data_IF_005222045965
#
_entry.id   IF_005222045965
#
_cell.length_a   1.000
_cell.length_b   1.000
_cell.length_c   1.000
_cell.angle_alpha   90.00
_cell.angle_beta   90.00
_cell.angle_gamma   90.00
#
_symmetry.space_group_name_H-M   'P 1'
#
loop_
_entity.id
_entity.type
_entity.pdbx_description
1 polymer ?
#
# COMPACT_ATOMS: atom_id res chain seq x y z
N UNK A 1 -31.60 -68.05 27.76
CA UNK A 1 -30.85 -68.04 26.54
C UNK A 1 -30.69 -66.59 26.04
N UNK A 2 -29.27 -66.41 24.78
CA UNK A 2 -29.32 -65.37 24.29
C UNK A 2 -28.74 -63.52 24.83
N UNK A 3 -27.41 -63.75 25.15
CA UNK A 3 -27.03 -62.51 25.60
C UNK A 3 -25.09 -62.88 25.48
N UNK A 4 -24.65 -63.85 24.86
CA UNK A 4 -23.01 -63.98 24.50
C UNK A 4 -22.97 -63.78 23.40
N UNK A 5 -23.89 -63.27 22.37
CA UNK A 5 -23.45 -63.47 21.03
C UNK A 5 -22.90 -61.45 20.35
N UNK A 6 -23.56 -60.58 21.69
CA UNK A 6 -23.37 -59.17 21.40
C UNK A 6 -22.16 -58.52 21.63
N UNK A 7 -21.10 -59.62 22.79
CA UNK A 7 -20.04 -59.08 23.09
C UNK A 7 -18.58 -59.30 22.08
N UNK A 8 -19.19 -60.75 21.05
CA UNK A 8 -17.90 -60.96 20.33
C UNK A 8 -18.26 -60.60 19.13
N UNK A 9 -19.41 -59.81 18.18
CA UNK A 9 -19.83 -59.22 17.76
C UNK A 9 -19.05 -57.63 17.66
N UNK A 10 -18.85 -57.11 18.40
CA UNK A 10 -18.16 -55.78 18.73
C UNK A 10 -16.87 -56.00 18.32
N UNK A 11 -16.05 -56.43 18.36
CA UNK A 11 -14.46 -57.01 18.14
C UNK A 11 -14.29 -57.05 16.86
N UNK A 12 -14.96 -57.90 16.17
CA UNK A 12 -14.68 -58.26 15.23
C UNK A 12 -15.88 -57.53 14.25
N UNK A 13 -16.61 -56.41 14.61
CA UNK A 13 -17.01 -55.17 13.68
C UNK A 13 -15.90 -54.09 13.72
N UNK A 14 -15.59 -53.88 14.70
CA UNK A 14 -14.03 -52.87 15.36
C UNK A 14 -12.78 -53.57 14.04
N UNK A 15 -12.26 -54.90 14.00
CA UNK A 15 -11.60 -55.33 13.13
C UNK A 15 -12.33 -55.11 11.72
N UNK A 16 -13.15 -55.39 11.25
CA UNK A 16 -13.88 -55.15 9.89
C UNK A 16 -13.56 -54.12 9.82
N UNK A 17 -13.69 -52.65 10.28
CA UNK A 17 -14.14 -51.28 10.24
C UNK A 17 -12.64 -51.01 10.18
N UNK A 18 -11.73 -51.35 11.23
CA UNK A 18 -10.11 -51.12 10.86
C UNK A 18 -9.34 -51.29 9.27
N UNK A 19 -10.24 -52.59 8.38
CA UNK A 19 -9.54 -52.95 6.97
C UNK A 19 -10.00 -51.91 6.38
N UNK A 20 -10.80 -50.89 6.54
CA UNK A 20 -11.41 -50.35 5.56
C UNK A 20 -10.82 -48.79 5.48
N UNK A 21 -10.17 -48.49 6.06
CA UNK A 21 -9.22 -47.51 6.62
C UNK A 21 -7.85 -47.80 5.48
N UNK A 22 -8.02 -47.55 4.17
CA UNK A 22 -7.03 -47.85 3.23
C UNK A 22 -6.03 -46.19 3.17
N UNK A 23 -5.14 -46.33 3.40
CA UNK A 23 -4.19 -44.78 3.06
C UNK A 23 -4.67 -44.25 1.63
N UNK A 24 -4.73 -43.31 1.54
CA UNK A 24 -5.20 -42.67 0.30
C UNK A 24 -3.91 -42.23 -0.33
N UNK A 25 -3.11 -42.75 -1.12
CA UNK A 25 -2.32 -42.04 -1.95
C UNK A 25 -2.76 -40.70 -2.85
N UNK A 26 -2.27 -39.75 -2.91
CA UNK A 26 -2.95 -38.83 -3.87
C UNK A 26 -1.56 -38.79 -4.96
N UNK A 27 -1.43 -39.46 -5.90
CA UNK A 27 -0.21 -38.84 -6.98
C UNK A 27 -1.22 -38.18 -8.30
N UNK A 28 -0.31 -37.58 -8.38
CA UNK A 28 -0.66 -36.22 -9.62
C UNK A 28 -0.61 -36.96 -11.09
N UNK A 29 -0.94 -36.76 -12.17
CA UNK A 29 -0.38 -37.43 -13.63
C UNK A 29 -0.24 -36.16 -14.49
N UNK A 30 0.45 -36.34 -15.12
CA UNK A 30 0.26 -34.91 -16.28
C UNK A 30 0.76 -35.17 -17.29
N UNK A 31 -0.50 -34.88 -18.48
CA UNK A 31 -0.52 -35.42 -20.12
C UNK A 31 -0.12 -34.22 -20.76
N UNK A 32 -0.94 -34.17 -21.95
CA UNK A 32 -0.70 -33.33 -22.99
C UNK A 32 -1.83 -34.36 -23.85
N UNK A 33 -3.07 -33.35 -23.94
CA UNK A 33 -4.29 -33.53 -24.80
C UNK A 33 -4.10 -33.66 -26.31
N UNK A 34 -4.82 -33.57 -27.27
CA UNK A 34 -5.40 -33.57 -28.69
C UNK A 34 -5.05 -32.27 -29.26
N UNK A 35 -5.21 -31.37 -28.38
CA UNK A 35 -5.27 -30.05 -28.63
C UNK A 35 -3.51 -29.29 -28.34
N UNK A 36 -2.92 -30.30 -27.41
CA UNK A 36 -1.41 -29.67 -27.22
C UNK A 36 -1.40 -29.09 -25.89
N UNK A 37 -2.65 -28.95 -24.95
CA UNK A 37 -2.50 -28.59 -23.75
C UNK A 37 -2.34 -29.13 -22.46
N UNK A 38 -1.58 -28.92 -21.75
CA UNK A 38 -1.31 -29.68 -20.66
C UNK A 38 -1.82 -29.81 -19.18
N UNK A 39 -2.83 -31.32 -19.31
CA UNK A 39 -3.59 -31.51 -18.37
C UNK A 39 -3.26 -32.55 -17.38
N UNK A 40 -4.03 -31.96 -15.44
CA UNK A 40 -3.62 -32.47 -14.22
C UNK A 40 -4.46 -33.01 -14.34
N UNK A 41 -4.22 -34.76 -14.10
CA UNK A 41 -5.44 -35.74 -13.23
C UNK A 41 -4.66 -36.57 -11.95
N UNK A 42 -6.13 -36.98 -11.04
CA UNK A 42 -5.29 -37.45 -9.91
C UNK A 42 -5.20 -39.19 -10.68
N UNK A 43 -5.84 -39.87 -11.18
CA UNK A 43 -5.54 -40.78 -11.84
C UNK A 43 -4.83 -40.71 -13.78
N UNK A 44 -4.01 -42.16 -13.63
CA UNK A 44 -3.89 -41.87 -15.19
C UNK A 44 -4.45 -42.28 -16.35
N UNK A 45 -4.30 -41.24 -17.75
CA UNK A 45 -5.49 -41.00 -18.42
C UNK A 45 -5.49 -42.36 -19.22
N UNK A 46 -7.18 -42.93 -19.84
CA UNK A 46 -7.23 -43.78 -20.62
C UNK A 46 -6.32 -43.28 -22.05
N UNK A 47 -4.93 -44.63 -22.05
CA UNK A 47 -5.00 -44.91 -24.22
C UNK A 47 -4.20 -44.04 -24.12
N UNK A 48 -3.28 -42.66 -23.00
CA UNK A 48 -2.52 -41.75 -23.24
C UNK A 48 -1.59 -42.17 -22.67
N UNK A 49 0.15 -41.83 -23.07
CA UNK A 49 1.06 -41.54 -22.14
C UNK A 49 0.67 -40.64 -21.15
N UNK A 50 1.60 -40.86 -19.75
CA UNK A 50 1.25 -39.58 -18.74
C UNK A 50 2.80 -39.55 -17.74
N UNK A 51 2.71 -38.74 -17.29
CA UNK A 51 4.14 -38.66 -16.79
C UNK A 51 3.90 -38.00 -14.78
N UNK A 52 4.21 -39.13 -13.77
CA UNK A 52 4.01 -38.61 -12.58
C UNK A 52 4.45 -37.62 -12.37
N UNK A 53 3.53 -36.18 -11.75
CA UNK A 53 4.44 -35.16 -11.10
C UNK A 53 5.07 -35.43 -9.56
N UNK A 54 6.01 -35.55 -9.04
CA UNK A 54 7.13 -35.69 -8.25
C UNK A 54 5.97 -34.84 -6.87
N UNK A 55 6.26 -35.46 -5.85
CA UNK A 55 5.91 -34.32 -4.78
C UNK A 55 7.02 -33.28 -4.43
N UNK A 56 6.47 -31.87 -3.86
CA UNK A 56 7.27 -30.97 -3.81
C UNK A 56 8.31 -31.32 -2.69
N UNK A 57 9.49 -31.84 -2.85
CA UNK A 57 10.27 -31.64 -1.69
C UNK A 57 10.60 -30.44 -0.86
N UNK A 58 10.48 -30.72 0.29
CA UNK A 58 10.95 -29.45 0.96
C UNK A 58 12.45 -29.13 0.52
N UNK A 59 12.39 -28.16 0.21
CA UNK A 59 13.61 -26.87 -0.10
C UNK A 59 14.52 -27.15 0.91
N UNK A 60 15.90 -28.15 0.63
CA UNK A 60 17.03 -27.76 1.62
C UNK A 60 18.04 -26.48 1.36
N UNK A 61 17.06 -25.65 1.86
CA UNK A 61 17.45 -24.10 1.93
C UNK A 61 18.25 -24.61 3.54
N UNK A 62 19.77 -23.97 3.35
CA UNK A 62 20.67 -24.09 4.78
C UNK A 62 20.29 -23.07 5.65
N UNK A 63 20.34 -23.40 7.03
CA UNK A 63 19.96 -23.00 8.39
C UNK A 63 20.74 -21.34 7.81
N UNK A 64 21.75 -21.04 7.35
CA UNK A 64 22.30 -19.88 7.23
C UNK A 64 21.44 -18.86 5.87
N UNK A 65 21.49 -19.49 4.88
CA UNK A 65 20.17 -18.95 4.04
C UNK A 65 19.23 -18.56 4.69
N UNK A 66 18.42 -19.86 5.23
CA UNK A 66 16.57 -18.63 5.76
C UNK A 66 17.03 -17.74 6.73
N UNK A 67 18.50 -17.40 7.67
CA UNK A 67 18.35 -16.54 8.33
C UNK A 67 18.90 -15.43 8.09
N UNK A 68 19.57 -15.36 6.14
CA UNK A 68 20.03 -14.46 5.39
C UNK A 68 18.90 -13.86 4.67
N UNK A 69 18.13 -14.45 4.18
CA UNK A 69 16.89 -14.42 3.44
C UNK A 69 16.00 -13.49 4.77
N UNK A 70 15.75 -14.09 6.00
CA UNK A 70 15.23 -13.27 7.42
C UNK A 70 15.63 -12.03 6.91
N UNK A 71 16.73 -12.21 7.56
CA UNK A 71 17.18 -10.33 7.96
C UNK A 71 16.93 -9.49 6.53
N UNK A 72 17.65 -9.67 5.58
CA UNK A 72 17.29 -8.87 4.20
C UNK A 72 15.85 -8.93 3.88
N UNK A 73 14.82 -9.92 4.49
CA UNK A 73 13.21 -9.40 4.49
C UNK A 73 13.00 -8.53 5.47
N UNK A 74 13.46 -8.29 6.84
CA UNK A 74 13.16 -7.45 8.16
C UNK A 74 13.93 -6.22 7.63
N UNK A 75 14.57 -5.88 6.80
CA UNK A 75 15.52 -4.93 6.15
C UNK A 75 14.97 -4.03 5.24
N UNK A 76 14.43 -4.96 4.43
CA UNK A 76 13.37 -4.25 3.12
C UNK A 76 11.83 -3.70 3.97
N UNK A 77 11.69 -4.72 4.79
CA UNK A 77 10.19 -4.69 5.48
C UNK A 77 10.60 -2.58 6.33
N UNK A 78 11.48 -2.80 6.99
CA UNK A 78 12.01 -1.38 8.13
C UNK A 78 12.38 -0.06 6.88
N UNK A 79 12.82 -0.12 5.41
CA UNK A 79 13.28 0.47 4.79
C UNK A 79 12.05 1.22 3.95
N UNK A 80 10.82 0.02 3.71
CA UNK A 80 9.54 0.35 3.32
C UNK A 80 8.67 1.27 4.13
N UNK A 81 8.78 0.52 5.23
CA UNK A 81 8.09 1.39 6.59
C UNK A 81 8.52 2.99 6.66
N UNK A 82 9.80 3.07 6.93
CA UNK A 82 11.02 4.67 6.67
C UNK A 82 9.92 5.50 5.54
N UNK A 83 10.18 5.04 4.24
CA UNK A 83 9.99 5.69 3.11
C UNK A 83 8.13 5.92 3.22
N UNK A 84 7.09 5.49 3.75
CA UNK A 84 5.99 5.06 3.84
C UNK A 84 5.94 6.37 4.40
N UNK A 85 6.43 6.59 5.98
CA UNK A 85 6.57 7.60 7.02
C UNK A 85 6.92 9.17 6.08
N UNK A 86 7.91 8.50 5.54
CA UNK A 86 8.87 10.17 5.24
C UNK A 86 7.66 10.91 4.07
N UNK A 87 7.29 10.34 3.10
CA UNK A 87 6.37 10.35 2.42
C UNK A 87 5.11 10.85 2.49
N UNK A 88 4.73 10.06 3.49
CA UNK A 88 3.49 10.90 4.69
C UNK A 88 3.84 12.09 4.84
N UNK A 89 4.65 12.34 5.82
CA UNK A 89 5.33 13.59 6.51
C UNK A 89 5.45 14.77 5.19
N UNK A 90 6.47 14.28 3.99
CA UNK A 90 6.12 15.42 2.60
C UNK A 90 4.98 15.67 2.47
N UNK A 91 4.20 14.88 2.17
CA UNK A 91 2.50 15.15 1.58
C UNK A 91 1.72 15.89 2.74
N UNK A 92 1.98 16.10 4.05
CA UNK A 92 1.81 17.01 4.99
C UNK A 92 2.33 18.63 5.00
N UNK A 93 3.95 17.76 5.06
CA UNK A 93 4.68 19.70 5.10
C UNK A 93 3.99 20.04 3.28
N UNK A 94 3.93 19.32 2.38
CA UNK A 94 3.49 19.76 1.06
C UNK A 94 2.30 20.56 0.78
N UNK A 95 0.63 20.12 1.54
CA UNK A 95 -0.34 21.08 1.96
C UNK A 95 -0.09 21.86 2.51
N UNK A 96 0.33 21.89 3.41
CA UNK A 96 0.57 23.22 4.70
C UNK A 96 1.32 23.86 3.66
N UNK A 97 2.40 23.68 3.30
CA UNK A 97 3.01 24.99 2.06
C UNK A 97 1.68 25.30 1.74
N UNK A 98 1.01 24.56 0.46
CA UNK A 98 0.20 24.81 -0.54
C UNK A 98 -0.80 25.60 0.29
N UNK A 99 -1.19 25.28 1.05
CA UNK A 99 -2.90 26.45 1.89
C UNK A 99 -1.86 27.75 1.99
N UNK A 100 -0.47 27.88 3.24
CA UNK A 100 0.04 29.00 3.37
C UNK A 100 0.13 29.67 2.16
N UNK A 101 0.70 29.28 0.39
CA UNK A 101 0.71 29.84 0.05
C UNK A 101 -0.49 30.73 -1.09
N UNK A 102 -1.59 29.77 -0.59
CA UNK A 102 -3.01 30.53 -0.97
C UNK A 102 -3.69 31.23 -0.18
N UNK A 103 -3.06 31.51 1.16
CA UNK A 103 -3.62 32.41 2.10
C UNK A 103 -2.69 33.92 1.50
N UNK A 104 -0.96 33.34 1.78
CA UNK A 104 -0.32 34.89 1.32
C UNK A 104 -1.13 34.93 0.10
N UNK A 105 -1.45 34.71 -0.87
CA UNK A 105 -2.08 35.30 -2.40
C UNK A 105 -3.31 35.73 -2.35
N UNK A 106 -4.29 35.23 -1.48
CA UNK A 106 -5.32 35.91 -0.97
C UNK A 106 -5.27 36.71 -0.51
N UNK A 107 -4.23 37.13 0.47
CA UNK A 107 -3.97 38.77 1.60
C UNK A 107 -3.54 39.25 0.67
N UNK A 108 -2.55 38.83 0.07
CA UNK A 108 -2.07 40.05 -1.33
C UNK A 108 -2.94 40.99 -1.82
N UNK A 109 -3.87 40.14 -2.45
CA UNK A 109 -5.25 40.40 -3.59
C UNK A 109 -5.82 41.47 -2.56
N UNK A 110 -5.87 41.13 -0.96
CA UNK A 110 -7.09 42.27 -0.33
C UNK A 110 -6.17 43.29 0.22
N UNK A 111 -5.09 43.60 0.23
CA UNK A 111 -3.92 44.45 -0.20
C UNK A 111 -3.92 45.27 -0.75
N UNK A 112 -3.84 44.88 -2.07
CA UNK A 112 -4.02 45.53 -3.13
C UNK A 112 -5.33 46.21 -3.71
N UNK A 113 -6.17 45.64 -3.28
CA UNK A 113 -7.84 46.36 -3.31
C UNK A 113 -8.09 47.47 -2.26
N UNK A 114 -7.44 47.36 -1.39
CA UNK A 114 -7.51 47.95 -0.09
C UNK A 114 -6.94 49.50 -0.14
N UNK A 115 -5.48 49.19 -1.00
CA UNK A 115 -4.66 50.25 -1.56
C UNK A 115 -5.34 51.44 -2.83
N UNK A 116 -6.07 50.48 -3.53
CA UNK A 116 -6.86 51.26 -4.59
C UNK A 116 -8.05 52.33 -4.17
N UNK A 117 -9.33 51.61 -2.75
CA UNK A 117 -10.07 52.21 -2.67
C UNK A 117 -9.90 53.23 -1.83
N UNK A 118 -8.97 53.01 -0.72
CA UNK A 118 -9.23 54.27 0.10
C UNK A 118 -7.84 54.58 0.52
N UNK A 119 -7.90 56.20 -0.45
CA UNK A 119 -6.76 56.37 0.23
C UNK A 119 -6.45 57.39 1.10
N UNK A 120 -7.18 57.29 2.15
CA UNK A 120 -7.47 57.87 3.80
C UNK A 120 -7.09 56.76 4.92
N UNK A 121 -6.86 55.41 4.21
CA UNK A 121 -6.52 54.34 5.02
C UNK A 121 -4.95 54.50 5.94
N UNK A 122 -4.69 54.47 7.15
CA UNK A 122 -3.82 54.20 7.98
C UNK A 122 -3.44 52.99 7.79
N UNK A 123 -2.13 52.65 8.01
CA UNK A 123 -1.55 51.27 7.95
C UNK A 123 -0.23 51.24 9.22
N UNK A 124 -0.85 49.73 9.59
CA UNK A 124 0.02 49.61 10.82
C UNK A 124 1.61 49.80 10.30
N UNK A 125 2.65 50.02 11.12
CA UNK A 125 3.61 49.42 11.11
C UNK A 125 4.76 48.09 11.18
N UNK A 126 5.91 48.40 11.36
CA UNK A 126 6.44 46.71 12.35
C UNK A 126 6.63 47.01 13.20
N UNK A 127 6.42 48.33 13.73
CA UNK A 127 6.70 49.21 14.92
C UNK A 127 5.96 49.52 16.01
N UNK A 128 4.22 48.59 15.27
CA UNK A 128 2.59 49.00 16.02
C UNK A 128 2.25 50.18 15.81
N UNK A 129 2.92 51.63 15.27
CA UNK A 129 2.54 52.97 14.62
C UNK A 129 1.36 52.88 13.66
N UNK A 130 0.60 53.54 13.34
CA UNK A 130 -0.29 53.88 12.32
C UNK A 130 -0.06 54.99 11.25
N UNK A 131 0.40 54.95 10.46
CA UNK A 131 0.74 55.98 9.43
C UNK A 131 -0.19 55.65 8.36
N UNK A 132 0.08 56.87 7.67
CA UNK A 132 -0.76 57.44 6.65
C UNK A 132 0.24 57.08 5.27
N UNK A 133 0.15 56.34 4.22
CA UNK A 133 1.41 55.96 3.52
C UNK A 133 1.47 57.44 2.23
N UNK A 134 2.30 58.62 1.36
CA UNK A 134 2.13 59.18 0.73
C UNK A 134 1.97 58.28 -0.38
N UNK A 135 1.40 59.40 -1.92
CA UNK A 135 1.21 58.25 -3.08
C UNK A 135 2.45 57.68 -3.56
N UNK A 136 3.56 58.20 -3.73
CA UNK A 136 4.86 57.44 -3.72
C UNK A 136 4.45 56.03 -3.63
N UNK A 137 5.08 56.05 -1.87
CA UNK A 137 5.02 54.81 -0.98
C UNK A 137 3.16 53.63 -1.17
N UNK A 138 2.59 53.95 -1.74
CA UNK A 138 1.42 54.07 -2.02
C UNK A 138 1.36 52.76 -3.45
N UNK A 139 2.04 53.85 -4.63
CA UNK A 139 2.46 53.30 -6.02
C UNK A 139 3.24 52.10 -5.85
N UNK A 140 4.96 52.31 -4.91
CA UNK A 140 5.33 51.64 -4.54
C UNK A 140 5.09 49.84 -4.50
N UNK A 141 4.14 49.94 -3.18
CA UNK A 141 3.53 48.74 -2.22
C UNK A 141 2.78 48.48 -2.94
N UNK A 142 1.81 49.18 -4.08
CA UNK A 142 1.01 48.02 -5.54
C UNK A 142 1.64 47.57 -6.45
N UNK A 143 2.81 47.99 -6.77
CA UNK A 143 3.98 47.32 -7.46
C UNK A 143 4.22 45.68 -7.27
N UNK A 144 4.71 45.90 -5.61
CA UNK A 144 5.50 44.65 -4.79
C UNK A 144 4.42 44.00 -4.66
N UNK A 145 3.21 44.75 -4.77
CA UNK A 145 1.87 43.41 -4.86
C UNK A 145 1.78 42.82 -5.71
N UNK A 146 1.60 43.53 -6.80
CA UNK A 146 1.37 42.65 -8.16
C UNK A 146 2.88 42.29 -8.69
N UNK A 147 3.55 42.52 -8.59
CA UNK A 147 4.94 41.08 -8.60
C UNK A 147 4.92 40.36 -7.97
N UNK A 148 4.71 40.31 -6.51
CA UNK A 148 4.50 39.33 -5.89
C UNK A 148 3.24 38.20 -6.00
N UNK A 149 2.20 38.45 -6.77
CA UNK A 149 0.86 38.15 -6.95
C UNK A 149 1.32 37.10 -8.36
N UNK A 150 1.70 37.68 -9.15
CA UNK A 150 2.25 37.46 -10.51
C UNK A 150 3.27 36.08 -10.35
N UNK A 151 4.57 36.80 -9.43
CA UNK A 151 5.54 35.46 -9.82
C UNK A 151 5.04 33.83 -8.51
N UNK A 152 4.27 34.69 -7.33
CA UNK A 152 3.57 33.33 -6.67
C UNK A 152 2.35 32.55 -6.61
N UNK A 153 1.82 33.71 -7.94
CA UNK A 153 0.41 33.39 -7.49
C UNK A 153 -0.68 32.78 -8.90
N UNK A 154 -0.47 33.08 -9.65
CA UNK A 154 -0.22 32.71 -11.20
C UNK A 154 -0.70 31.28 -11.42
N UNK A 155 -0.40 30.18 -10.54
CA UNK A 155 -0.78 29.12 -11.01
C UNK A 155 -1.79 28.52 -10.07
N UNK A 156 -2.71 29.63 -8.75
CA UNK A 156 -3.43 29.45 -7.91
C UNK A 156 -4.44 29.61 -8.45
#
# INVERSE_FOLDING_TARGET
>A
MSTQYKHTFIPLLGCLLLLLLSPAQATIYKWVDNEGTTQYTQAPPIGRASTIVPRPVPSDISSEEARTSLLKAQQKLKEWSQQRKEKKLQQKIDIVKQEQLIQQCRQARIDLANLGNAARQRFRTAEGEYVRLSEEQRRRLRQQLRDKIEKNCSDL
#
